data_IF_375419115538
#
_entry.id   IF_375419115538
#
_cell.length_a   1.000
_cell.length_b   1.000
_cell.length_c   1.000
_cell.angle_alpha   90.00
_cell.angle_beta   90.00
_cell.angle_gamma   90.00
#
_symmetry.space_group_name_H-M   'P 1'
#
loop_
_entity.id
_entity.type
_entity.pdbx_description
1 polymer ?
#
# COMPACT_ATOMS: atom_id res chain seq x y z
N UNK A 1 0.76 -10.13 1.28
CA UNK A 1 0.12 -8.58 0.94
C UNK A 1 1.11 -8.19 -0.03
N UNK A 2 0.80 -7.51 -1.10
CA UNK A 2 1.64 -7.57 -2.21
C UNK A 2 1.58 -6.37 -3.25
N UNK A 3 2.04 -5.59 -3.35
CA UNK A 3 1.87 -4.60 -4.99
C UNK A 3 1.17 -5.35 -6.22
N UNK A 4 0.55 -4.98 -6.71
CA UNK A 4 -0.38 -5.01 -7.67
C UNK A 4 -0.17 -4.28 -8.82
N UNK A 5 0.80 -4.14 -9.40
CA UNK A 5 1.10 -2.45 -10.42
C UNK A 5 0.35 -2.90 -11.49
N UNK A 6 -0.12 -3.93 -12.20
CA UNK A 6 -1.26 -4.43 -13.06
C UNK A 6 -3.10 -4.12 -12.72
N UNK A 7 -3.23 -4.21 -11.96
CA UNK A 7 -4.56 -4.39 -11.00
C UNK A 7 -4.94 -5.70 -11.44
N UNK A 8 -4.42 -6.76 -12.15
CA UNK A 8 -5.07 -8.00 -12.39
C UNK A 8 -5.05 -9.16 -11.80
N UNK A 9 -4.27 -9.12 -10.22
CA UNK A 9 -4.02 -10.50 -9.59
C UNK A 9 -5.51 -10.68 -8.69
N UNK A 10 -5.49 -11.86 -8.87
CA UNK A 10 -7.00 -11.88 -8.26
C UNK A 10 -6.95 -12.01 -6.57
N UNK A 11 -7.97 -11.45 -5.91
CA UNK A 11 -7.94 -11.51 -4.34
C UNK A 11 -8.54 -10.23 -3.77
N UNK A 12 -8.36 -10.15 -3.12
CA UNK A 12 -9.07 -8.89 -2.11
C UNK A 12 -7.67 -7.51 -2.50
N UNK A 13 -8.38 -6.10 -2.63
CA UNK A 13 -7.59 -5.63 -3.17
C UNK A 13 -7.91 -4.08 -2.78
N UNK A 14 -7.00 -3.41 -2.50
CA UNK A 14 -6.67 -2.05 -2.23
C UNK A 14 -6.45 -1.36 -2.89
N UNK A 15 -6.64 0.45 -3.36
CA UNK A 15 -5.87 1.35 -4.19
C UNK A 15 -5.60 2.45 -3.43
N UNK A 16 -4.61 2.79 -3.49
CA UNK A 16 -3.86 3.88 -2.68
C UNK A 16 -2.90 5.08 -3.93
N UNK A 17 -2.91 5.96 -3.26
CA UNK A 17 -2.64 6.91 -4.28
C UNK A 17 -1.06 7.20 -4.34
N UNK A 18 -0.55 7.54 -5.33
CA UNK A 18 0.81 7.33 -5.99
C UNK A 18 1.64 8.90 -4.91
N UNK A 19 1.60 8.50 -4.13
CA UNK A 19 2.56 9.85 -3.08
C UNK A 19 3.14 9.36 -2.01
N UNK A 20 3.80 9.66 -1.19
CA UNK A 20 4.73 8.89 0.15
C UNK A 20 3.43 9.83 1.24
N UNK A 21 3.09 10.83 0.89
CA UNK A 21 2.05 11.66 1.87
C UNK A 21 1.00 10.59 1.92
N UNK A 22 0.89 10.01 0.98
CA UNK A 22 -0.54 9.19 0.92
C UNK A 22 -0.38 7.95 1.97
N UNK A 23 0.91 7.74 1.65
CA UNK A 23 1.12 6.19 2.09
C UNK A 23 1.45 6.47 3.92
N UNK A 24 1.90 7.38 4.29
CA UNK A 24 2.19 8.07 5.55
C UNK A 24 1.07 8.14 6.50
N UNK A 25 -0.07 8.93 5.61
CA UNK A 25 -1.32 8.61 6.25
C UNK A 25 -2.33 6.96 6.35
N UNK A 26 -1.83 6.39 5.24
CA UNK A 26 -2.65 5.17 5.22
C UNK A 26 -1.81 3.89 6.40
N UNK A 27 -0.67 4.10 6.17
CA UNK A 27 0.06 3.58 7.54
C UNK A 27 -0.12 4.40 8.80
N UNK A 28 -0.26 5.35 9.29
CA UNK A 28 -0.80 6.21 10.64
C UNK A 28 -2.39 5.13 10.78
N UNK A 29 -3.39 5.17 10.29
CA UNK A 29 -4.55 5.33 10.11
C UNK A 29 -4.71 3.48 10.04
N UNK A 30 -3.84 2.61 9.68
CA UNK A 30 -3.81 1.42 9.54
C UNK A 30 -5.02 1.03 8.39
N UNK A 31 -5.36 2.56 7.38
CA UNK A 31 -6.39 2.14 6.60
C UNK A 31 -6.42 0.78 5.78
N UNK A 32 -5.35 0.28 5.34
CA UNK A 32 -4.79 -0.67 4.13
C UNK A 32 -5.10 -2.07 4.97
N UNK A 33 -4.97 -2.01 6.45
CA UNK A 33 -5.24 -4.02 7.16
C UNK A 33 -6.31 -3.59 7.26
N UNK A 34 -7.60 -2.51 7.50
CA UNK A 34 -9.29 -2.82 7.35
C UNK A 34 -9.51 -2.47 5.87
N UNK A 35 -9.17 -2.39 4.68
CA UNK A 35 -9.44 -2.59 3.67
C UNK A 35 -9.25 -4.16 3.05
N UNK A 36 -8.24 -4.19 3.51
CA UNK A 36 -7.44 -6.15 3.25
C UNK A 36 -7.94 -6.95 4.72
N UNK A 37 -8.53 -6.84 5.66
CA UNK A 37 -8.37 -7.34 6.41
C UNK A 37 -7.31 -8.15 7.10
N UNK A 38 -6.38 -7.51 6.84
CA UNK A 38 -4.85 -8.29 7.53
C UNK A 38 -4.26 -7.31 7.99
N UNK A 39 -3.39 -8.13 8.55
CA UNK A 39 -2.56 -6.93 9.53
C UNK A 39 -1.50 -6.88 8.11
N UNK A 40 -0.63 -5.93 8.16
CA UNK A 40 0.25 -5.69 7.42
C UNK A 40 1.35 -4.77 7.91
N UNK A 41 2.32 -5.32 7.80
CA UNK A 41 3.79 -5.23 8.03
C UNK A 41 4.15 -3.49 8.49
N UNK A 42 4.98 -2.85 8.89
CA UNK A 42 5.37 -1.71 9.00
C UNK A 42 6.52 -1.86 7.43
N UNK A 43 7.33 -2.62 7.49
CA UNK A 43 8.42 -2.67 6.08
C UNK A 43 7.87 -3.03 4.68
N UNK A 44 6.07 -3.27 4.91
CA UNK A 44 5.13 -3.07 3.21
C UNK A 44 5.21 -1.67 3.21
N UNK A 45 4.83 -1.03 3.97
CA UNK A 45 4.81 0.80 3.77
C UNK A 45 5.90 1.28 3.38
N UNK A 46 7.10 0.63 3.51
CA UNK A 46 8.27 1.22 3.34
C UNK A 46 8.19 0.41 2.17
N UNK A 47 8.14 -0.05 1.45
CA UNK A 47 8.46 -0.96 0.57
C UNK A 47 7.64 0.16 -0.37
N UNK A 48 6.34 0.04 -0.50
CA UNK A 48 5.10 0.96 -0.90
C UNK A 48 6.17 2.63 -1.34
N UNK A 49 7.11 3.34 -0.38
CA UNK A 49 7.46 4.40 0.06
C UNK A 49 8.79 4.66 -1.39
N UNK A 50 9.21 3.75 -1.34
CA UNK A 50 10.62 3.18 -2.08
C UNK A 50 9.75 3.28 -4.00
N UNK A 51 8.82 2.60 -3.82
CA UNK A 51 8.35 2.28 -5.46
C UNK A 51 7.92 3.54 -5.96
N UNK A 52 7.03 4.19 -4.68
CA UNK A 52 6.73 5.63 -5.11
C UNK A 52 7.41 6.75 -5.97
N UNK A 53 8.42 6.43 -4.82
CA UNK A 53 9.96 7.22 -4.84
C UNK A 53 10.61 6.81 -6.44
N UNK A 54 10.36 5.76 -6.83
CA UNK A 54 11.27 5.23 -7.70
C UNK A 54 10.55 5.62 -9.13
N UNK A 55 9.49 6.12 -9.20
CA UNK A 55 8.32 6.80 -10.25
C UNK A 55 7.86 7.42 -10.22
N UNK A 56 8.28 9.03 -9.54
CA UNK A 56 8.75 10.26 -9.50
C UNK A 56 10.31 10.61 -10.15
#
# INVERSE_FOLDING_TARGET
ILLDVSGKKNGRGAYICNSSKCIDKAKKNKRLNVALESEINSEFYDELKRYVDSIE
#
